data_IF_716882575299
#
_entry.id   IF_716882575299
#
_cell.length_a   1.000
_cell.length_b   1.000
_cell.length_c   1.000
_cell.angle_alpha   90.00
_cell.angle_beta   90.00
_cell.angle_gamma   90.00
#
_symmetry.space_group_name_H-M   'P 1'
#
loop_
_entity.id
_entity.type
_entity.pdbx_description
1 polymer ?
#
# COMPACT_ATOMS: atom_id res chain seq x y z
N UNK A 1 -12.75 -14.35 -0.31
CA UNK A 1 -12.58 -13.46 -1.96
C UNK A 1 -13.22 -12.38 -2.03
N UNK A 2 -14.58 -12.09 -1.53
CA UNK A 2 -14.96 -10.98 -2.01
C UNK A 2 -14.88 -9.60 -0.70
N UNK A 3 -14.28 -10.14 0.32
CA UNK A 3 -14.22 -8.94 1.84
C UNK A 3 -12.91 -7.57 0.94
N UNK A 4 -12.91 -6.74 1.30
CA UNK A 4 -11.74 -5.63 1.59
C UNK A 4 -10.85 -5.94 2.13
N UNK A 5 -11.08 -6.59 3.42
CA UNK A 5 -10.09 -6.67 4.43
C UNK A 5 -9.49 -8.34 4.89
N UNK A 6 -9.68 -9.11 3.66
CA UNK A 6 -8.99 -10.37 3.90
C UNK A 6 -9.05 -10.88 2.50
N UNK A 7 -9.07 -10.24 1.38
CA UNK A 7 -9.18 -10.73 -0.07
C UNK A 7 -8.66 -9.26 -0.76
N UNK A 8 -9.18 -9.70 -2.51
CA UNK A 8 -8.64 -8.59 -3.22
C UNK A 8 -10.02 -7.77 -3.55
N UNK A 9 -11.13 -8.15 -2.85
CA UNK A 9 -12.20 -7.11 -3.59
C UNK A 9 -13.04 -7.43 -4.68
N UNK A 10 -12.79 -9.00 -5.43
CA UNK A 10 -12.99 -9.24 -6.52
C UNK A 10 -14.96 -9.41 -6.67
N UNK A 11 -15.61 -8.06 -7.02
CA UNK A 11 -16.96 -8.39 -7.16
C UNK A 11 -17.47 -7.50 -6.28
N UNK A 12 -16.85 -6.72 -5.08
CA UNK A 12 -17.56 -6.30 -4.68
C UNK A 12 -18.09 -4.77 -4.85
N UNK A 13 -18.63 -4.79 -5.94
CA UNK A 13 -19.26 -3.65 -6.17
C UNK A 13 -20.48 -3.03 -6.23
N UNK A 14 -20.37 -2.05 -5.18
CA UNK A 14 -21.60 -1.39 -4.45
C UNK A 14 -21.96 0.08 -5.44
N UNK A 15 -23.35 0.38 -5.94
CA UNK A 15 -23.28 1.91 -6.73
C UNK A 15 -23.85 2.04 -5.55
N UNK A 16 -23.05 2.95 -4.41
CA UNK A 16 -23.87 3.49 -2.96
C UNK A 16 -22.97 4.96 -3.04
N UNK A 17 -24.40 5.94 -3.10
CA UNK A 17 -24.70 7.28 -3.72
C UNK A 17 -24.22 7.64 -2.36
N UNK A 18 -24.07 7.20 -0.98
CA UNK A 18 -23.88 7.66 0.02
C UNK A 18 -22.57 7.76 0.00
N UNK A 19 -21.60 6.74 -0.15
CA UNK A 19 -20.41 6.41 -0.14
C UNK A 19 -19.33 6.96 -0.85
N UNK A 20 -20.17 7.25 -2.24
CA UNK A 20 -19.60 8.64 -3.11
C UNK A 20 -19.61 10.16 -2.46
N UNK A 21 -20.57 10.36 -1.78
CA UNK A 21 -20.71 11.63 -1.18
C UNK A 21 -20.31 11.75 0.10
N UNK A 22 -19.87 10.59 0.54
CA UNK A 22 -18.90 10.35 1.76
C UNK A 22 -17.92 10.76 1.98
N UNK A 23 -16.88 10.07 0.71
CA UNK A 23 -16.28 10.21 0.19
C UNK A 23 -15.25 11.63 -0.79
N UNK A 24 -16.31 12.00 -1.04
CA UNK A 24 -16.25 13.55 -2.02
C UNK A 24 -16.79 14.76 -1.40
N UNK A 25 -17.23 14.58 0.07
CA UNK A 25 -17.58 15.62 0.72
C UNK A 25 -19.02 16.31 0.42
N UNK A 26 -18.94 16.65 -0.89
CA UNK A 26 -20.04 16.92 -1.90
C UNK A 26 -19.89 16.62 -3.58
N UNK A 27 -20.79 15.23 -3.52
CA UNK A 27 -20.39 14.69 -5.18
C UNK A 27 -20.97 15.73 -6.38
N UNK A 28 -21.50 16.75 -5.77
CA UNK A 28 -22.08 18.00 -7.01
C UNK A 28 -20.99 19.06 -7.08
N UNK A 29 -19.66 18.93 -5.94
CA UNK A 29 -18.33 20.00 -6.60
C UNK A 29 -17.36 19.27 -7.71
N UNK A 30 -17.31 17.46 -7.26
CA UNK A 30 -16.10 16.96 -7.92
C UNK A 30 -16.71 16.58 -9.72
N UNK A 31 -16.29 16.99 -10.34
CA UNK A 31 -16.53 16.70 -12.13
C UNK A 31 -16.00 14.97 -12.13
N UNK A 32 -17.29 14.40 -13.02
CA UNK A 32 -17.26 13.43 -13.31
C UNK A 32 -16.16 12.76 -14.05
N UNK A 33 -14.93 13.41 -14.38
CA UNK A 33 -13.99 13.23 -14.87
C UNK A 33 -12.91 12.79 -13.73
N UNK A 34 -13.06 13.54 -12.93
CA UNK A 34 -12.02 13.36 -11.18
C UNK A 34 -12.66 11.91 -11.06
N UNK A 35 -14.34 11.37 -10.59
CA UNK A 35 -14.68 10.24 -10.23
C UNK A 35 -14.18 8.89 -11.13
N UNK A 36 -14.23 9.40 -12.08
CA UNK A 36 -14.00 8.38 -13.57
C UNK A 36 -11.71 8.29 -13.13
N UNK A 37 -11.24 9.11 -12.96
CA UNK A 37 -10.13 8.82 -12.79
C UNK A 37 -9.68 8.18 -11.40
N UNK A 38 -10.09 9.26 -10.66
CA UNK A 38 -10.39 7.45 -9.40
C UNK A 38 -10.22 5.86 -9.18
N UNK A 39 -12.13 6.04 -9.93
CA UNK A 39 -11.88 4.48 -10.03
C UNK A 39 -10.98 3.86 -10.87
N UNK A 40 -9.99 4.61 -12.11
CA UNK A 40 -9.60 4.02 -12.75
C UNK A 40 -8.02 4.11 -12.19
N UNK A 41 -7.71 4.41 -11.20
CA UNK A 41 -6.73 4.16 -10.38
C UNK A 41 -6.84 3.17 -9.22
N UNK A 42 -8.52 2.85 -9.05
CA UNK A 42 -8.17 1.89 -8.05
C UNK A 42 -8.52 0.53 -9.23
N UNK A 43 -8.58 0.25 -9.99
CA UNK A 43 -8.96 -0.97 -11.12
C UNK A 43 -7.24 -1.08 -11.53
N UNK A 44 -6.68 -0.18 -11.68
CA UNK A 44 -5.27 -0.31 -12.26
C UNK A 44 -4.50 -0.66 -10.67
N UNK A 45 -4.12 -0.30 -9.41
CA UNK A 45 -3.78 -0.52 -8.48
C UNK A 45 -4.16 -1.89 -8.04
N UNK A 46 -5.74 -2.52 -7.78
CA UNK A 46 -5.91 -3.77 -7.37
C UNK A 46 -5.91 -5.06 -8.33
N UNK A 47 -6.31 -4.77 -10.03
CA UNK A 47 -5.99 -5.76 -10.73
C UNK A 47 -5.39 -5.41 -11.62
N UNK A 48 -3.85 -4.70 -11.65
CA UNK A 48 -3.14 -4.91 -12.87
C UNK A 48 -1.33 -4.51 -11.65
N UNK A 49 -1.86 -3.58 -10.95
CA UNK A 49 -0.20 -3.43 -9.69
C UNK A 49 0.03 -4.75 -8.72
N UNK A 50 -1.06 -4.98 -8.23
CA UNK A 50 -0.96 -6.02 -7.31
C UNK A 50 -1.06 -7.32 -7.91
N UNK A 51 -1.53 -7.81 -8.78
CA UNK A 51 -1.23 -9.57 -9.05
C UNK A 51 0.33 -9.08 -9.99
N UNK A 52 0.45 -8.37 -10.49
CA UNK A 52 1.82 -7.81 -11.27
C UNK A 52 3.21 -8.06 -9.91
N UNK A 53 3.22 -7.38 -8.70
CA UNK A 53 3.49 -7.59 -7.61
C UNK A 53 3.97 -8.91 -7.21
N UNK A 54 2.58 -9.46 -6.98
CA UNK A 54 2.59 -11.10 -6.36
C UNK A 54 3.27 -11.81 -7.32
N UNK A 55 2.99 -11.93 -8.25
CA UNK A 55 3.63 -13.29 -9.70
C UNK A 55 4.83 -12.87 -9.58
N UNK A 56 5.60 -11.72 -9.99
CA UNK A 56 7.00 -10.55 -9.62
C UNK A 56 7.65 -11.40 -8.16
N UNK A 57 6.99 -12.22 -7.29
CA UNK A 57 7.49 -12.14 -6.01
C UNK A 57 8.45 -11.02 -5.34
N UNK A 58 8.31 -10.06 -5.69
CA UNK A 58 8.92 -9.07 -5.01
C UNK A 58 8.41 -8.98 -3.10
N UNK A 59 9.48 -9.27 -2.64
CA UNK A 59 9.99 -9.24 -1.27
C UNK A 59 9.40 -10.56 -0.63
N UNK A 60 9.14 -11.90 -1.25
CA UNK A 60 8.94 -13.20 -0.72
C UNK A 60 7.47 -13.34 -0.83
N UNK A 61 6.72 -12.36 -1.24
CA UNK A 61 5.35 -12.39 -1.05
C UNK A 61 4.17 -13.58 -1.37
N UNK A 62 4.72 -14.45 -1.84
CA UNK A 62 3.98 -16.00 -1.98
C UNK A 62 4.17 -16.64 -0.51
N UNK A 63 4.94 -16.20 0.40
CA UNK A 63 5.03 -16.89 1.81
C UNK A 63 3.68 -16.32 2.68
N UNK A 64 3.48 -15.16 2.45
CA UNK A 64 2.50 -14.50 3.26
C UNK A 64 1.35 -14.32 2.83
N UNK A 65 0.00 -13.95 3.38
CA UNK A 65 -1.27 -13.11 2.96
C UNK A 65 -0.94 -12.14 2.36
N UNK A 66 -1.55 -12.10 1.32
CA UNK A 66 -1.85 -10.63 0.02
C UNK A 66 -2.00 -9.69 0.88
N UNK A 67 -3.29 -9.64 1.51
CA UNK A 67 -3.60 -8.84 2.63
C UNK A 67 -3.47 -9.19 4.05
N UNK A 68 -2.82 -8.22 4.81
CA UNK A 68 -2.14 -8.22 6.44
C UNK A 68 -1.85 -6.97 6.44
N UNK A 69 -2.15 -6.63 7.81
CA UNK A 69 -1.59 -5.16 8.62
C UNK A 69 -0.51 -5.65 9.43
N UNK A 70 -0.31 -6.65 9.42
CA UNK A 70 1.00 -7.57 10.05
C UNK A 70 2.08 -7.85 9.68
N UNK A 71 3.95 -7.50 10.22
CA UNK A 71 4.60 -7.75 10.23
C UNK A 71 4.99 -9.40 9.94
N UNK A 72 5.56 -9.78 8.90
CA UNK A 72 6.17 -11.38 9.14
C UNK A 72 7.67 -11.44 9.29
N UNK A 73 8.23 -12.22 9.76
CA UNK A 73 9.59 -13.04 9.87
C UNK A 73 9.78 -13.84 7.91
N UNK A 74 11.28 -14.31 7.72
CA UNK A 74 10.99 -14.70 6.17
C UNK A 74 10.68 -16.32 6.51
N UNK A 75 10.14 -16.84 7.58
CA UNK A 75 9.36 -18.04 7.23
C UNK A 75 7.96 -18.00 7.23
N UNK A 76 7.11 -16.86 7.69
CA UNK A 76 6.07 -16.95 7.29
C UNK A 76 5.19 -16.28 8.71
N UNK A 77 5.51 -16.46 9.44
CA UNK A 77 5.16 -16.29 11.13
C UNK A 77 5.12 -14.72 11.04
N UNK A 78 3.86 -14.55 12.37
CA UNK A 78 4.40 -12.77 12.72
C UNK A 78 5.64 -12.77 13.34
N UNK A 79 6.02 -11.16 13.08
CA UNK A 79 7.88 -10.80 13.33
C UNK A 79 7.40 -10.96 15.00
N UNK A 80 8.33 -11.25 15.60
CA UNK A 80 8.26 -11.35 17.49
C UNK A 80 9.81 -9.99 17.23
N UNK A 81 8.97 -8.87 17.65
CA UNK A 81 9.46 -7.82 17.96
C UNK A 81 11.07 -7.82 19.52
N UNK A 82 10.06 -9.05 20.19
CA UNK A 82 10.70 -8.55 21.49
C UNK A 82 12.25 -9.66 21.83
N UNK A 83 12.28 -9.77 20.50
CA UNK A 83 13.61 -10.45 19.91
C UNK A 83 14.67 -9.81 19.48
N UNK A 84 14.44 -8.67 19.20
CA UNK A 84 15.26 -7.89 18.28
C UNK A 84 15.35 -6.18 19.04
N UNK A 85 14.33 -5.77 20.26
CA UNK A 85 14.49 -4.97 21.19
C UNK A 85 14.91 -5.45 22.35
N UNK A 86 15.34 -4.59 22.68
CA UNK A 86 16.35 -4.52 24.22
C UNK A 86 14.82 -3.84 24.64
N UNK A 87 14.67 -4.33 25.56
CA UNK A 87 13.04 -3.96 26.39
C UNK A 87 13.24 -2.72 27.42
N UNK A 88 14.66 -2.75 27.99
CA UNK A 88 15.52 -1.97 28.78
C UNK A 88 16.03 -0.23 28.16
N UNK A 89 16.30 -0.63 26.89
CA UNK A 89 17.40 0.95 26.21
C UNK A 89 16.44 1.37 24.90
N UNK A 90 15.63 0.72 24.59
CA UNK A 90 14.17 0.73 23.68
C UNK A 90 15.38 0.40 22.20
N UNK A 91 16.93 -0.13 22.31
CA UNK A 91 17.52 0.06 21.16
C UNK A 91 17.31 -1.14 20.27
N UNK A 92 17.76 -0.85 19.06
CA UNK A 92 17.65 -2.47 18.11
C UNK A 92 18.98 -2.74 18.13
N UNK A 93 18.87 -4.35 18.42
CA UNK A 93 20.16 -4.79 17.92
C UNK A 93 20.35 -5.30 17.03
N UNK A 94 21.02 -4.92 16.18
CA UNK A 94 21.19 -5.26 15.07
C UNK A 94 22.33 -6.68 14.68
N UNK A 95 22.55 -7.23 15.52
CA UNK A 95 22.98 -8.70 15.46
C UNK A 95 21.82 -9.16 15.56
N UNK A 96 20.89 -9.49 16.84
CA UNK A 96 20.30 -10.17 16.70
C UNK A 96 19.24 -10.29 15.75
N UNK A 97 18.66 -8.99 14.59
CA UNK A 97 17.89 -8.92 13.47
C UNK A 97 18.76 -9.67 12.51
N UNK A 98 20.43 -9.80 12.12
CA UNK A 98 20.38 -10.22 11.19
C UNK A 98 20.56 -11.99 11.79
N UNK A 99 20.21 -12.18 12.57
CA UNK A 99 20.12 -13.60 13.23
C UNK A 99 18.95 -14.34 12.92
N UNK A 100 18.10 -13.41 13.44
CA UNK A 100 16.43 -13.63 13.83
C UNK A 100 15.69 -13.60 12.08
N UNK A 101 15.67 -12.92 11.56
CA UNK A 101 14.83 -12.09 10.10
C UNK A 101 15.06 -11.19 9.37
N UNK A 102 15.01 -10.18 8.82
CA UNK A 102 14.51 -9.16 7.82
C UNK A 102 13.06 -8.78 8.73
N UNK A 103 12.63 -7.69 8.57
CA UNK A 103 11.51 -7.33 8.87
C UNK A 103 10.73 -7.25 7.01
N UNK A 104 9.41 -8.27 6.77
CA UNK A 104 8.76 -8.18 5.51
C UNK A 104 7.44 -8.15 5.98
N UNK A 105 6.99 -7.29 5.19
CA UNK A 105 5.49 -6.38 4.96
C UNK A 105 4.72 -6.76 3.49
N UNK A 106 3.52 -7.34 4.05
CA UNK A 106 2.33 -7.55 2.90
C UNK A 106 2.95 -6.67 1.71
N UNK A 107 2.60 -7.39 0.59
CA UNK A 107 2.88 -6.62 -0.87
C UNK A 107 1.76 -5.63 -0.95
N UNK A 108 0.42 -5.53 -0.64
CA UNK A 108 -0.23 -4.72 -0.61
C UNK A 108 -0.14 -3.27 0.02
N UNK A 109 1.17 -3.63 1.27
CA UNK A 109 1.54 -2.48 2.26
C UNK A 109 2.61 -1.40 1.49
N UNK A 110 3.56 -2.66 0.83
CA UNK A 110 4.45 -2.45 0.25
C UNK A 110 4.32 -1.37 -1.15
N UNK A 111 3.37 -2.05 -1.98
CA UNK A 111 3.26 -1.28 -2.95
C UNK A 111 2.36 0.35 -2.98
N UNK A 112 1.11 0.17 -1.65
CA UNK A 112 0.84 1.58 -0.81
C UNK A 112 1.95 2.67 -1.22
N UNK A 113 2.77 2.14 0.00
CA UNK A 113 4.32 3.41 0.09
C UNK A 113 4.83 3.53 -0.97
N UNK A 114 4.96 2.24 -2.11
CA UNK A 114 5.77 3.34 -3.04
C UNK A 114 4.98 3.93 -4.02
N UNK A 115 3.72 3.79 -3.90
CA UNK A 115 2.36 4.69 -5.02
C UNK A 115 2.62 5.78 -3.94
N UNK A 116 2.48 5.94 -2.91
CA UNK A 116 2.75 7.60 -1.64
C UNK A 116 4.19 8.06 -2.14
N UNK A 117 5.75 7.48 -2.36
CA UNK A 117 6.23 7.98 -2.60
C UNK A 117 6.45 8.78 -4.10
N UNK A 118 6.07 7.61 -5.15
CA UNK A 118 6.08 7.99 -6.29
C UNK A 118 4.96 9.41 -6.61
N UNK A 119 4.20 9.53 -5.70
CA UNK A 119 2.73 10.85 -6.10
C UNK A 119 3.47 11.78 -4.99
N UNK A 120 4.39 11.67 -4.11
CA UNK A 120 5.40 12.88 -3.77
C UNK A 120 6.42 13.68 -4.61
N UNK A 121 7.11 12.45 -5.32
CA UNK A 121 8.32 13.06 -6.02
C UNK A 121 7.33 13.67 -7.28
N UNK A 122 6.31 12.96 -7.54
CA UNK A 122 5.71 13.50 -8.81
C UNK A 122 4.93 15.13 -8.79
N UNK A 123 4.25 15.49 -7.52
CA UNK A 123 4.27 16.29 -6.87
C UNK A 123 5.32 17.68 -6.94
N UNK A 124 6.70 16.68 -6.39
CA UNK A 124 7.85 18.10 -6.82
C UNK A 124 8.44 17.95 -7.86
N UNK A 125 8.31 17.49 -8.98
CA UNK A 125 8.62 17.61 -10.46
C UNK A 125 7.06 18.35 -11.06
N UNK A 126 6.22 18.03 -10.61
CA UNK A 126 5.24 18.90 -11.05
C UNK A 126 5.28 20.46 -11.08
N UNK A 127 6.10 20.57 -9.68
CA UNK A 127 5.84 21.71 -8.56
C UNK A 127 7.26 22.76 -9.38
N UNK A 128 8.30 21.61 -9.77
CA UNK A 128 9.08 21.82 -10.07
C UNK A 128 9.50 22.75 -11.75
N UNK A 129 8.90 22.04 -12.78
CA UNK A 129 8.47 22.06 -14.28
C UNK A 129 7.99 23.24 -14.42
N UNK A 130 6.93 23.10 -13.54
CA UNK A 130 5.89 24.63 -13.98
C UNK A 130 6.17 25.99 -13.19
N UNK A 131 7.27 25.85 -12.01
CA UNK A 131 7.89 27.33 -11.64
C UNK A 131 8.39 27.16 -12.28
N UNK A 132 9.86 26.49 -12.83
CA UNK A 132 11.05 26.64 -13.75
C UNK A 132 10.66 26.69 -14.97
N UNK A 133 9.31 27.09 -15.21
CA UNK A 133 8.89 27.96 -16.59
C UNK A 133 8.67 29.50 -16.54
N UNK A 134 8.78 29.88 -15.84
CA UNK A 134 8.82 31.25 -15.91
C UNK A 134 10.25 32.00 -14.80
N UNK A 135 11.58 31.48 -15.64
CA UNK A 135 12.65 32.21 -16.42
C UNK A 135 12.89 31.91 -16.93
#
# INVERSE_FOLDING_TARGET
>A
MGCGMKGLGIGSFGIDWSTAAGFLRSPLATSATAIFNIMLSFVLGIYVLLPIGYWANAYNAKCFPLYSSHVFDNTGHPYNITKIINDKTFTLNLHEEESYSKINISITFALTYGVSFASLTASIMHVALYNGKYE
#
